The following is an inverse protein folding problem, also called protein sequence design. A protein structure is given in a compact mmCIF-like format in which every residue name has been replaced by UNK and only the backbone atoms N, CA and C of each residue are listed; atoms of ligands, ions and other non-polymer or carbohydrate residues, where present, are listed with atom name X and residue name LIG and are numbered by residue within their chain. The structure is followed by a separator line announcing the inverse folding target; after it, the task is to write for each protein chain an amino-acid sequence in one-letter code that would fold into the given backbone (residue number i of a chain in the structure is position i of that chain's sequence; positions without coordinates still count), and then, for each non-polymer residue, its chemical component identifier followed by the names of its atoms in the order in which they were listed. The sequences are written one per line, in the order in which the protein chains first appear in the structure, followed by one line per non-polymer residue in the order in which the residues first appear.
data_IF_957011484378
#
_entry.id   IF_957011484378
#
_cell.length_a   1.000
_cell.length_b   1.000
_cell.length_c   1.000
_cell.angle_alpha   90.00
_cell.angle_beta   90.00
_cell.angle_gamma   90.00
#
_symmetry.space_group_name_H-M   'P 1'
#
loop_
_entity.id
_entity.type
_entity.pdbx_description
1 polymer ?
#
# COMPACT_ATOMS: atom_id res chain seq x y z
N UNK A 1 1.65 18.57 -4.70
CA UNK A 1 3.02 17.59 -4.74
C UNK A 1 2.59 17.05 -3.59
N UNK A 2 2.66 15.88 -3.44
CA UNK A 2 2.33 15.09 -2.03
C UNK A 2 3.96 14.51 -2.06
N UNK A 3 4.76 14.71 -1.03
CA UNK A 3 5.74 14.04 -0.95
C UNK A 3 5.61 12.72 -0.46
N UNK A 4 6.71 11.56 -1.22
CA UNK A 4 6.18 9.91 -0.52
C UNK A 4 6.15 9.48 0.82
N UNK A 5 7.05 10.04 1.60
CA UNK A 5 7.03 9.93 3.11
C UNK A 5 5.45 9.87 3.69
N UNK A 6 4.57 11.68 2.71
CA UNK A 6 3.60 11.30 3.60
C UNK A 6 2.33 10.11 3.64
N UNK A 7 2.62 9.87 2.10
CA UNK A 7 1.65 8.74 1.44
C UNK A 7 2.17 7.86 2.23
N UNK A 8 3.20 7.14 2.97
CA UNK A 8 3.17 6.25 3.80
C UNK A 8 2.69 6.36 5.07
N UNK A 9 2.84 7.43 5.54
CA UNK A 9 2.56 7.60 6.61
C UNK A 9 1.12 7.95 6.49
N UNK A 10 0.26 8.19 5.24
CA UNK A 10 -1.12 8.34 4.80
C UNK A 10 -1.49 6.42 5.30
N UNK A 11 -0.89 5.83 4.68
CA UNK A 11 -1.41 4.50 4.52
C UNK A 11 -0.87 3.36 6.05
N UNK A 12 -0.50 3.81 6.57
CA UNK A 12 0.20 3.69 7.82
C UNK A 12 -1.23 4.26 9.23
N UNK A 13 -1.65 5.07 8.85
CA UNK A 13 -2.62 5.28 9.40
C UNK A 13 -4.40 4.83 9.29
N UNK A 14 -4.37 4.32 7.67
CA UNK A 14 -5.34 3.73 7.26
C UNK A 14 -5.40 2.53 8.17
N UNK A 15 -4.05 1.46 7.69
CA UNK A 15 -4.18 0.19 7.90
C UNK A 15 -3.91 0.48 9.69
N UNK A 16 -3.72 1.48 10.61
CA UNK A 16 -4.14 1.42 12.43
C UNK A 16 -5.59 1.41 12.43
N UNK A 17 -6.35 2.60 11.64
CA UNK A 17 -7.93 3.02 12.23
C UNK A 17 -8.46 0.90 11.61
N UNK A 18 -8.15 0.63 10.58
CA UNK A 18 -8.22 -0.79 9.80
C UNK A 18 -8.67 -1.77 11.14
N UNK A 19 -7.13 -1.73 11.56
CA UNK A 19 -6.96 -2.52 13.07
C UNK A 19 -7.45 -2.44 14.32
N UNK A 20 -7.64 -0.94 14.71
CA UNK A 20 -9.00 -0.71 15.52
C UNK A 20 -10.63 -1.05 15.26
N UNK A 21 -10.90 -0.98 14.06
CA UNK A 21 -12.17 -1.60 13.61
C UNK A 21 -12.37 -3.07 13.61
N UNK A 22 -10.77 -3.70 13.39
CA UNK A 22 -11.61 -5.21 13.36
C UNK A 22 -11.53 -5.54 14.97
N UNK A 23 -10.86 -4.75 15.41
CA UNK A 23 -10.21 -5.91 17.29
C UNK A 23 -11.90 -4.87 17.78
N UNK A 24 -12.37 -3.45 17.62
CA UNK A 24 -13.86 -3.53 18.03
C UNK A 24 -14.55 -4.19 17.33
N UNK A 25 -14.62 -4.81 16.39
CA UNK A 25 -15.56 -5.86 15.98
C UNK A 25 -17.02 -5.01 15.04
N UNK A 26 -16.19 -4.02 14.02
CA UNK A 26 -17.11 -2.72 13.63
C UNK A 26 -16.65 -2.72 12.27
N UNK A 27 -16.29 -3.73 11.49
CA UNK A 27 -15.75 -3.88 10.33
C UNK A 27 -16.44 -2.94 9.48
N UNK A 28 -16.01 -2.11 8.87
CA UNK A 28 -16.45 -1.38 7.47
C UNK A 28 -16.84 -2.00 5.87
N UNK A 29 -15.50 -2.43 5.53
CA UNK A 29 -15.39 -3.68 4.52
C UNK A 29 -15.39 -4.34 4.42
N UNK A 30 -15.02 -5.18 5.62
CA UNK A 30 -14.08 -6.66 5.62
C UNK A 30 -15.58 -7.47 6.48
N UNK A 31 -15.27 -8.72 6.31
CA UNK A 31 -16.36 -9.14 6.87
C UNK A 31 -16.02 -9.75 9.00
N UNK A 32 -15.11 -8.77 9.36
CA UNK A 32 -14.16 -8.95 10.42
C UNK A 32 -13.53 -10.13 10.59
N UNK A 33 -13.00 -11.19 9.69
CA UNK A 33 -11.93 -11.65 10.19
C UNK A 33 -10.49 -11.32 10.50
N UNK A 34 -10.10 -11.58 11.47
CA UNK A 34 -8.56 -11.13 11.38
C UNK A 34 -7.37 -11.97 10.51
N UNK A 35 -7.66 -12.01 8.99
CA UNK A 35 -6.68 -12.20 8.65
C UNK A 35 -6.12 -10.91 7.63
N UNK A 36 -4.77 -10.83 7.38
CA UNK A 36 -3.72 -10.03 6.57
C UNK A 36 -5.09 -9.71 4.81
N UNK A 37 -5.52 -10.41 4.72
CA UNK A 37 -6.54 -10.00 3.51
C UNK A 37 -7.45 -9.02 3.93
N UNK A 38 -8.84 -9.52 4.80
CA UNK A 38 -9.48 -8.64 5.19
C UNK A 38 -9.02 -7.41 5.89
N UNK A 39 -7.97 -7.06 6.65
CA UNK A 39 -7.23 -6.17 6.92
C UNK A 39 -6.82 -5.84 5.82
N UNK A 40 -6.09 -5.82 4.61
CA UNK A 40 -6.11 -5.15 3.67
C UNK A 40 -7.37 -4.46 2.65
N UNK A 41 -8.07 -5.16 2.90
CA UNK A 41 -9.40 -4.59 2.38
C UNK A 41 -10.27 -3.79 3.17
N UNK A 42 -9.94 -4.08 4.79
CA UNK A 42 -10.30 -3.23 5.39
C UNK A 42 -9.41 -1.80 5.60
N UNK A 43 -8.97 -1.87 4.90
CA UNK A 43 -7.54 -0.81 5.25
C UNK A 43 -7.29 0.28 3.88
N UNK A 44 -8.21 -0.74 3.02
CA UNK A 44 -8.11 -0.17 1.28
C UNK A 44 -6.82 -0.34 0.66
N UNK A 45 -5.58 -1.27 0.94
CA UNK A 45 -4.27 -1.38 0.77
C UNK A 45 -4.18 -2.56 0.07
N UNK A 46 -3.11 -2.67 -0.89
CA UNK A 46 -3.03 -3.72 -1.27
C UNK A 46 -1.86 -4.89 -0.35
N UNK A 47 -2.51 -6.00 -0.61
CA UNK A 47 -2.22 -7.16 0.26
C UNK A 47 -0.10 -7.31 0.64
N UNK A 48 0.04 -7.07 -0.78
CA UNK A 48 1.81 -7.12 -0.97
C UNK A 48 2.25 -6.09 -0.34
N UNK A 49 1.33 -4.67 0.49
CA UNK A 49 1.87 -3.66 0.85
C UNK A 49 2.39 -3.96 2.12
N UNK A 50 1.49 -4.99 2.76
CA UNK A 50 1.55 -5.64 4.44
C UNK A 50 2.63 -6.34 4.79
N UNK A 51 3.20 -7.74 3.45
CA UNK A 51 4.18 -8.33 3.64
C UNK A 51 5.07 -8.25 3.04
N UNK A 52 5.35 -7.64 1.96
CA UNK A 52 6.63 -7.33 1.36
C UNK A 52 6.84 -5.78 0.88
N UNK A 53 6.20 -4.96 1.88
CA UNK A 53 6.53 -3.19 1.70
C UNK A 53 7.78 -2.68 0.69
N UNK A 54 9.06 -3.17 1.48
CA UNK A 54 10.36 -2.86 1.69
C UNK A 54 10.69 -3.21 -0.11
N UNK A 55 10.60 -4.47 -0.32
CA UNK A 55 11.18 -5.46 -1.39
C UNK A 55 10.51 -5.09 -2.44
N UNK A 56 9.24 -4.72 -2.33
CA UNK A 56 8.41 -4.78 -3.79
C UNK A 56 8.26 -2.57 -3.98
N UNK A 57 8.64 -2.03 -3.05
CA UNK A 57 9.07 -0.34 -3.06
C UNK A 57 10.12 -0.55 -4.00
N UNK A 58 11.16 -1.05 -3.44
CA UNK A 58 12.70 -1.39 -4.17
C UNK A 58 12.80 -1.51 -5.23
N UNK A 59 11.80 -2.67 -6.01
CA UNK A 59 11.54 -3.30 -7.02
C UNK A 59 10.92 -1.81 -8.07
N UNK A 60 9.94 -1.71 -7.58
CA UNK A 60 9.14 -0.88 -8.21
C UNK A 60 9.57 0.36 -8.81
N UNK A 61 10.78 1.07 -7.72
CA UNK A 61 11.49 2.24 -8.14
C UNK A 61 12.59 2.03 -9.06
N UNK A 62 12.88 0.45 -9.01
CA UNK A 62 14.27 0.25 -10.60
C UNK A 62 12.98 0.31 -11.50
N UNK A 63 12.17 -0.30 -11.72
CA UNK A 63 11.18 -0.22 -12.76
C UNK A 63 10.79 0.63 -13.47
N UNK A 64 10.81 1.53 -12.44
CA UNK A 64 10.51 3.29 -12.53
C UNK A 64 11.23 4.02 -13.34
N UNK A 65 12.15 3.96 -12.95
CA UNK A 65 13.34 4.39 -13.49
C UNK A 65 13.86 3.50 -15.15
N UNK A 66 14.07 2.43 -14.77
CA UNK A 66 13.55 2.11 -16.11
C UNK A 66 12.90 2.33 -17.12
N UNK A 67 11.44 2.37 -17.02
CA UNK A 67 10.25 2.83 -17.53
C UNK A 67 11.02 4.34 -18.42
N UNK A 68 11.06 5.23 -17.15
CA UNK A 68 11.61 7.09 -17.52
C UNK A 68 12.47 6.83 -18.49
N UNK A 69 13.86 5.97 -18.72
CA UNK A 69 14.78 5.78 -19.52
C UNK A 69 13.95 5.16 -20.92
N UNK A 70 13.39 4.09 -21.23
CA UNK A 70 12.60 3.59 -22.22
C UNK A 70 11.87 4.48 -22.75
N UNK A 71 11.28 5.44 -21.93
CA UNK A 71 9.99 6.64 -22.65
C UNK A 71 11.47 7.68 -23.27
N UNK A 72 12.08 8.17 -22.73
CA UNK A 72 13.14 8.68 -23.07
C UNK A 72 13.78 8.60 -24.43
N UNK A 73 13.96 7.68 -24.12
CA UNK A 73 14.91 6.46 -25.50
C UNK A 73 13.53 6.42 -26.65
N UNK A 74 12.30 6.23 -26.25
CA UNK A 74 11.22 5.75 -27.60
C UNK A 74 10.69 7.71 -28.35
N UNK A 75 11.14 8.50 -27.50
CA UNK A 75 10.53 9.85 -27.82
C UNK A 75 11.88 10.39 -28.38
N UNK A 76 12.70 10.08 -28.89
CA UNK A 76 13.92 10.68 -29.46
C UNK A 76 13.40 10.30 -30.88
#
# INVERSE_FOLDING_TARGET
MTTPEAEVRSERKQIEAAIERLLAGAPLRSNGDLTVIQLALEADVKRWKLTHREQLEKTNRELREEIEVLRATVSC
#
